data_IF_872068507805
#
_entry.id   IF_872068507805
#
_cell.length_a   1.000
_cell.length_b   1.000
_cell.length_c   1.000
_cell.angle_alpha   90.00
_cell.angle_beta   90.00
_cell.angle_gamma   90.00
#
_symmetry.space_group_name_H-M   'P 1'
#
loop_
_entity.id
_entity.type
_entity.pdbx_description
1 polymer ?
#
# COMPACT_ATOMS: atom_id res chain seq x y z
N UNK A 1 -36.23 -11.77 0.67
CA UNK A 1 -35.85 -10.32 0.78
C UNK A 1 -34.05 -10.46 1.27
N UNK A 2 -33.09 -10.26 0.36
CA UNK A 2 -32.08 -10.53 0.52
C UNK A 2 -31.15 -10.13 1.68
N UNK A 3 -30.99 -10.42 2.67
CA UNK A 3 -31.04 -9.75 4.10
C UNK A 3 -29.20 -9.15 3.60
N UNK A 4 -29.43 -7.74 4.44
CA UNK A 4 -28.47 -6.56 4.32
C UNK A 4 -27.46 -6.73 4.82
N UNK A 5 -26.43 -7.50 4.43
CA UNK A 5 -24.92 -7.05 4.75
C UNK A 5 -24.81 -5.27 4.62
N UNK A 6 -24.15 -4.82 5.59
CA UNK A 6 -24.29 -3.14 5.58
C UNK A 6 -23.53 -2.46 4.32
N UNK A 7 -23.98 -2.20 3.57
CA UNK A 7 -22.96 -1.09 2.96
C UNK A 7 -21.83 -2.02 1.55
N UNK A 8 -22.68 -3.35 1.11
CA UNK A 8 -22.05 -4.02 0.57
C UNK A 8 -21.73 -3.86 -0.90
N UNK A 9 -22.25 -3.15 -1.57
CA UNK A 9 -21.70 -2.70 -2.91
C UNK A 9 -20.57 -1.61 -3.12
N UNK A 10 -21.07 -1.12 -2.10
CA UNK A 10 -19.92 0.69 -2.07
C UNK A 10 -18.87 0.13 -1.44
N UNK A 11 -18.93 -0.62 -0.45
CA UNK A 11 -17.43 -2.03 -0.12
C UNK A 11 -16.66 -2.40 -0.47
N UNK A 12 -17.18 -3.25 -1.88
CA UNK A 12 -16.74 -4.07 -3.50
C UNK A 12 -16.02 -3.03 -3.84
N UNK A 13 -16.80 -2.37 -4.63
CA UNK A 13 -16.63 -0.99 -5.35
C UNK A 13 -14.83 -0.23 -4.48
N UNK A 14 -15.07 -0.10 -3.49
CA UNK A 14 -13.89 0.75 -3.37
C UNK A 14 -12.93 -0.20 -2.55
N UNK A 15 -13.00 -1.63 -2.52
CA UNK A 15 -11.99 -2.54 -2.33
C UNK A 15 -11.27 -2.58 -3.86
N UNK A 16 -12.42 -2.93 -5.05
CA UNK A 16 -11.81 -3.43 -6.35
C UNK A 16 -10.51 -2.15 -6.79
N UNK A 17 -11.28 -0.88 -6.52
CA UNK A 17 -10.91 0.89 -6.78
C UNK A 17 -9.47 1.18 -6.17
N UNK A 18 -9.35 0.16 -4.95
CA UNK A 18 -8.37 0.05 -3.77
C UNK A 18 -7.09 -0.58 -4.18
N UNK A 19 -7.58 -2.13 -4.61
CA UNK A 19 -6.87 -3.12 -5.12
C UNK A 19 -6.37 -3.05 -6.69
N UNK A 20 -6.96 -2.09 -7.94
CA UNK A 20 -6.21 -1.56 -9.09
C UNK A 20 -5.63 -0.60 -8.92
N UNK A 21 -5.43 0.92 -7.59
CA UNK A 21 -4.35 1.31 -7.21
C UNK A 21 -3.15 0.58 -6.24
N UNK A 22 -3.36 -0.01 -5.72
CA UNK A 22 -2.64 -1.01 -5.18
C UNK A 22 -1.72 -1.96 -6.05
N UNK A 23 -1.97 -2.46 -7.13
CA UNK A 23 -1.16 -3.06 -8.63
C UNK A 23 -0.80 -2.07 -9.10
N UNK A 24 -1.06 -0.95 -9.56
CA UNK A 24 -0.58 0.15 -10.15
C UNK A 24 0.45 1.23 -9.20
N UNK A 25 0.67 0.86 -7.95
CA UNK A 25 1.73 1.33 -7.06
C UNK A 25 2.73 0.58 -7.01
N UNK A 26 2.22 -0.83 -7.01
CA UNK A 26 3.73 -1.93 -6.96
C UNK A 26 4.10 -2.38 -8.25
N UNK A 27 3.42 -1.89 -9.90
CA UNK A 27 3.77 -1.60 -10.99
C UNK A 27 4.63 -0.77 -11.03
N UNK A 28 4.39 0.60 -10.20
CA UNK A 28 5.66 1.85 -10.43
C UNK A 28 6.38 1.92 -9.81
N UNK A 29 6.57 0.77 -8.49
CA UNK A 29 7.80 0.27 -7.90
C UNK A 29 8.97 -0.67 -8.70
N UNK A 30 8.36 -1.73 -9.36
CA UNK A 30 8.81 -2.56 -10.36
C UNK A 30 9.49 -1.43 -11.15
N UNK A 31 8.63 -0.64 -11.55
CA UNK A 31 9.47 -0.02 -13.11
C UNK A 31 10.38 0.74 -12.88
N UNK A 32 10.41 1.57 -11.94
CA UNK A 32 11.41 2.44 -11.28
C UNK A 32 12.73 1.71 -10.84
N UNK A 33 12.72 0.03 -10.06
CA UNK A 33 13.59 -0.55 -10.19
C UNK A 33 14.77 -0.76 -11.43
N UNK A 34 13.58 -1.45 -12.01
CA UNK A 34 14.18 -1.97 -13.83
C UNK A 34 14.87 -0.90 -14.20
N UNK A 35 14.21 0.39 -14.25
CA UNK A 35 14.30 1.87 -15.42
C UNK A 35 15.93 1.94 -14.95
N UNK A 36 16.17 2.11 -13.17
CA UNK A 36 17.31 2.69 -12.48
C UNK A 36 18.54 1.52 -13.20
N UNK A 37 18.30 0.37 -13.10
CA UNK A 37 19.65 -0.72 -13.20
C UNK A 37 20.08 -0.40 -14.25
N UNK A 38 18.98 -0.54 -15.10
CA UNK A 38 19.05 0.03 -17.17
C UNK A 38 20.12 1.28 -17.47
N UNK A 39 19.96 2.79 -16.49
CA UNK A 39 20.40 3.92 -16.39
C UNK A 39 21.86 3.25 -15.60
N UNK A 40 22.19 2.97 -14.60
CA UNK A 40 23.46 2.77 -14.27
C UNK A 40 24.25 1.47 -14.73
N UNK A 41 23.97 0.60 -15.19
CA UNK A 41 24.52 -0.26 -16.48
C UNK A 41 24.93 0.73 -17.87
N UNK A 42 24.19 1.56 -17.80
CA UNK A 42 24.23 2.45 -19.21
C UNK A 42 25.30 3.33 -18.96
N UNK A 43 25.62 3.92 -17.50
CA UNK A 43 26.48 4.66 -17.51
C UNK A 43 27.57 4.02 -16.75
N UNK A 44 27.73 2.53 -16.45
CA UNK A 44 28.83 2.06 -16.48
C UNK A 44 29.35 1.98 -18.01
N UNK A 45 28.90 1.65 -18.82
CA UNK A 45 29.18 1.28 -20.20
C UNK A 45 29.72 2.47 -20.53
N UNK A 46 29.21 3.61 -21.00
CA UNK A 46 29.73 4.40 -20.94
C UNK A 46 30.97 5.45 -20.83
N UNK A 47 31.03 4.82 -19.15
CA UNK A 47 32.04 5.71 -18.45
C UNK A 47 33.20 4.56 -18.73
N UNK A 48 33.32 2.93 -18.63
CA UNK A 48 34.17 1.72 -18.48
C UNK A 48 35.21 2.24 -20.18
N UNK A 49 34.50 3.30 -21.60
CA UNK A 49 35.80 3.39 -22.31
C UNK A 49 36.65 4.82 -21.21
N UNK A 50 36.09 5.64 -20.78
CA UNK A 50 37.38 6.46 -20.23
C UNK A 50 37.84 5.55 -18.74
N UNK A 51 37.82 4.30 -19.03
CA UNK A 51 38.84 3.97 -17.50
C UNK A 51 38.22 4.29 -16.31
N UNK A 52 37.01 5.17 -16.40
CA UNK A 52 36.86 5.42 -14.99
C UNK A 52 35.65 4.55 -14.26
N UNK A 53 35.72 4.80 -12.78
CA UNK A 53 35.09 3.73 -12.11
C UNK A 53 34.11 4.10 -11.33
N UNK A 54 32.66 4.22 -12.07
CA UNK A 54 31.82 4.92 -10.92
C UNK A 54 31.07 4.56 -10.39
N UNK A 55 30.78 5.34 -8.77
CA UNK A 55 30.04 4.26 -7.27
C UNK A 55 28.74 5.26 -7.91
N UNK A 56 27.54 4.73 -7.83
CA UNK A 56 26.23 5.60 -7.54
C UNK A 56 25.68 5.17 -6.55
N UNK A 57 25.56 5.76 -5.24
CA UNK A 57 24.81 5.01 -4.26
C UNK A 57 23.63 6.09 -3.85
N UNK A 58 22.48 5.36 -4.19
CA UNK A 58 20.96 5.55 -4.12
C UNK A 58 20.20 5.08 -2.96
N UNK A 59 21.11 4.51 -2.22
CA UNK A 59 20.18 2.95 -1.46
C UNK A 59 19.17 3.76 -0.79
N UNK A 60 19.33 5.30 0.19
CA UNK A 60 18.14 5.98 1.17
C UNK A 60 16.96 5.63 0.16
N UNK A 61 16.63 6.04 -1.09
CA UNK A 61 15.94 6.42 -1.57
C UNK A 61 15.36 4.93 -2.47
N UNK A 62 15.96 4.35 -2.63
CA UNK A 62 15.42 3.09 -3.09
C UNK A 62 15.12 1.69 -1.99
N UNK A 63 15.61 2.24 -0.99
CA UNK A 63 15.36 1.63 0.34
C UNK A 63 13.71 1.22 0.93
N UNK A 64 13.42 2.59 0.87
CA UNK A 64 12.24 3.18 1.01
C UNK A 64 11.11 3.52 0.37
N UNK A 65 11.92 3.50 -1.43
CA UNK A 65 10.45 2.84 -2.38
C UNK A 65 10.85 1.86 -2.36
N UNK A 66 11.32 0.69 -2.09
CA UNK A 66 10.84 -0.84 -2.35
C UNK A 66 9.87 -0.94 -1.20
N UNK A 67 9.94 -0.47 0.07
CA UNK A 67 9.33 -0.55 1.04
C UNK A 67 7.70 0.12 0.72
N UNK A 68 7.69 1.23 -0.03
CA UNK A 68 6.21 1.32 -0.73
C UNK A 68 5.82 0.88 -1.51
N UNK A 69 6.45 -0.13 -2.63
CA UNK A 69 6.25 -1.17 -3.64
C UNK A 69 5.60 -2.47 -2.83
N UNK A 70 6.25 -2.64 -1.99
CA UNK A 70 5.89 -4.04 -0.93
C UNK A 70 4.56 -3.41 -0.38
N UNK A 71 4.31 -2.48 0.31
CA UNK A 71 3.45 -1.98 0.84
C UNK A 71 2.53 -2.18 0.01
N UNK A 72 2.13 -1.53 -1.54
CA UNK A 72 1.14 -1.30 -2.32
C UNK A 72 0.80 -2.96 -2.68
N UNK A 73 1.79 -3.26 -2.76
CA UNK A 73 1.65 -5.21 -3.52
C UNK A 73 0.77 -6.00 -2.37
N UNK A 74 1.43 -5.94 -0.68
CA UNK A 74 0.45 -6.51 0.21
C UNK A 74 -0.90 -5.52 0.30
N UNK A 75 -1.32 -4.31 0.16
CA UNK A 75 -2.13 -3.74 0.01
C UNK A 75 -3.59 -4.72 -0.86
N UNK A 76 -2.92 -4.55 -2.43
CA UNK A 76 -3.52 -5.59 -3.29
C UNK A 76 -3.80 -7.26 -3.20
N UNK A 77 -2.69 -7.70 -2.22
CA UNK A 77 -3.46 -9.08 -1.69
C UNK A 77 -4.12 -9.42 -0.77
N UNK A 78 -4.15 -8.11 0.28
CA UNK A 78 -5.28 -7.93 1.17
C UNK A 78 -6.48 -7.78 0.81
N UNK A 79 -6.48 -7.08 -0.08
CA UNK A 79 -7.81 -6.37 -0.59
C UNK A 79 -8.48 -7.59 -1.69
N UNK A 80 -7.80 -8.43 -2.60
CA UNK A 80 -8.08 -9.61 -2.98
C UNK A 80 -8.50 -10.59 -2.03
N UNK A 81 -8.19 -10.57 -1.05
CA UNK A 81 -8.54 -11.94 -0.18
C UNK A 81 -10.02 -11.27 0.37
N UNK A 82 -10.30 -10.25 0.63
CA UNK A 82 -11.35 -9.46 1.23
C UNK A 82 -12.79 -9.42 0.01
N UNK A 83 -11.77 -9.25 -0.97
CA UNK A 83 -13.40 -9.77 -2.15
C UNK A 83 -13.42 -10.85 -2.51
N UNK A 84 -12.43 -12.04 -2.57
CA UNK A 84 -12.79 -12.86 -2.64
C UNK A 84 -13.90 -14.27 -1.51
N UNK A 85 -13.60 -13.33 -0.48
CA UNK A 85 -14.23 -13.97 0.80
C UNK A 85 -15.78 -13.28 1.04
N UNK A 86 -15.60 -11.74 0.11
CA UNK A 86 -16.95 -11.26 0.20
C UNK A 86 -18.01 -12.04 -0.98
N UNK A 87 -16.73 -12.63 -2.04
CA UNK A 87 -17.96 -13.43 -3.02
C UNK A 87 -18.08 -14.37 -2.72
N UNK A 88 -17.47 -14.70 -1.78
CA UNK A 88 -17.73 -16.14 -1.67
C UNK A 88 -19.21 -16.45 -0.31
N UNK A 89 -19.26 -15.35 0.69
CA UNK A 89 -20.25 -15.28 1.00
C UNK A 89 -21.70 -14.94 0.83
N UNK A 90 -21.22 -14.40 -0.76
CA UNK A 90 -22.46 -14.17 -1.95
C UNK A 90 -23.12 -15.19 -2.48
N UNK A 91 -22.22 -16.46 -2.55
CA UNK A 91 -22.41 -17.80 -3.00
C UNK A 91 -23.61 -18.74 -2.22
N UNK A 92 -23.49 -18.38 -1.11
CA UNK A 92 -23.59 -19.59 0.41
C UNK A 92 -24.98 -18.84 0.71
N UNK A 93 -26.04 -19.97 0.53
CA UNK A 93 -27.72 -19.60 1.29
C UNK A 93 -27.51 -18.73 2.30
N UNK A 94 -29.02 -18.31 2.68
CA UNK A 94 -28.90 -17.27 3.48
C UNK A 94 -28.84 -17.84 4.81
N UNK A 95 -28.82 -18.92 5.27
CA UNK A 95 -28.76 -19.63 6.60
C UNK A 95 -27.64 -20.01 7.05
N UNK A 96 -26.48 -19.53 6.78
CA UNK A 96 -25.27 -19.71 7.07
C UNK A 96 -24.57 -18.36 7.61
N UNK A 97 -24.13 -18.28 9.12
CA UNK A 97 -23.19 -17.72 9.22
C UNK A 97 -22.25 -16.95 8.69
N UNK A 98 -22.15 -15.66 8.08
CA UNK A 98 -21.26 -15.08 7.05
C UNK A 98 -19.82 -15.03 7.69
N UNK A 99 -18.83 -15.37 7.16
CA UNK A 99 -17.51 -15.60 7.42
C UNK A 99 -16.65 -14.20 7.61
N UNK A 100 -17.19 -13.50 6.56
CA UNK A 100 -17.07 -11.90 6.07
C UNK A 100 -17.09 -11.33 7.40
N UNK A 101 -18.69 -11.60 8.03
CA UNK A 101 -19.00 -11.36 9.46
C UNK A 101 -18.32 -11.74 10.21
N UNK A 102 -17.03 -12.60 10.52
CA UNK A 102 -16.15 -13.05 11.38
C UNK A 102 -15.22 -12.01 11.54
N UNK A 103 -14.60 -12.32 10.49
CA UNK A 103 -13.18 -11.92 10.36
C UNK A 103 -13.25 -9.71 9.96
N UNK A 104 -14.68 -9.62 9.75
CA UNK A 104 -14.37 -7.93 9.35
C UNK A 104 -13.85 -7.11 10.43
N UNK A 105 -13.70 -7.12 12.23
CA UNK A 105 -12.81 -6.39 12.89
C UNK A 105 -11.10 -6.25 12.16
N UNK A 106 -10.94 -8.17 12.29
CA UNK A 106 -9.22 -8.15 11.87
C UNK A 106 -9.15 -7.49 10.56
N UNK A 107 -9.88 -7.73 9.55
CA UNK A 107 -10.02 -6.97 8.30
C UNK A 107 -9.28 -5.20 8.17
N UNK A 108 -10.32 -4.66 9.17
CA UNK A 108 -10.11 -3.42 9.44
C UNK A 108 -8.98 -2.94 9.80
N UNK A 109 -8.82 -3.59 11.09
CA UNK A 109 -6.99 -3.39 11.96
C UNK A 109 -6.24 -3.56 10.81
N UNK A 110 -6.35 -4.70 9.90
CA UNK A 110 -5.34 -4.81 8.95
C UNK A 110 -5.00 -3.55 7.75
N UNK A 111 -6.29 -3.54 6.96
CA UNK A 111 -6.10 -2.40 6.34
C UNK A 111 -5.55 -0.72 6.98
N UNK A 112 -6.22 -0.65 7.89
CA UNK A 112 -5.78 1.00 8.86
C UNK A 112 -4.47 0.40 9.00
N UNK A 113 -3.50 -0.45 9.32
CA UNK A 113 -2.22 -0.56 9.89
C UNK A 113 -1.44 -0.75 8.16
N UNK A 114 -2.03 -1.23 7.00
CA UNK A 114 -1.34 -0.95 5.91
C UNK A 114 -1.35 0.49 5.27
N UNK A 115 -2.39 1.24 5.40
CA UNK A 115 -2.88 2.48 5.38
C UNK A 115 -1.98 3.81 6.10
N UNK A 116 -1.45 2.98 7.15
CA UNK A 116 -0.68 4.05 8.13
C UNK A 116 0.94 3.29 7.91
N UNK A 117 1.54 2.68 7.52
CA UNK A 117 2.61 2.23 6.99
C UNK A 117 3.04 2.24 5.36
N UNK A 118 1.90 2.42 4.89
CA UNK A 118 2.31 2.84 3.30
C UNK A 118 2.41 4.56 3.71
N UNK A 119 1.39 5.30 4.32
CA UNK A 119 1.87 6.58 4.52
C UNK A 119 3.36 7.11 4.99
N UNK A 120 3.82 6.13 6.11
CA UNK A 120 5.19 6.78 6.82
C UNK A 120 6.07 6.22 5.67
N UNK A 121 5.83 5.40 4.82
CA UNK A 121 6.98 4.96 4.09
C UNK A 121 7.03 6.36 2.48
N UNK A 122 5.42 6.77 2.18
CA UNK A 122 4.96 7.47 1.34
C UNK A 122 6.26 8.97 1.76
N UNK A 123 6.50 9.51 3.10
CA UNK A 123 6.72 10.87 3.59
C UNK A 123 8.25 10.41 3.73
N UNK A 124 8.98 8.93 3.58
CA UNK A 124 10.05 9.00 3.43
C UNK A 124 10.67 9.23 1.86
N UNK A 125 9.88 8.60 1.12
CA UNK A 125 9.92 8.51 -0.02
C UNK A 125 9.98 9.96 -0.64
N UNK A 126 8.94 10.83 -0.18
CA UNK A 126 9.09 12.11 -0.87
C UNK A 126 10.22 13.07 -0.17
N UNK A 127 10.18 12.57 1.02
CA UNK A 127 11.41 13.69 1.47
C UNK A 127 12.70 13.17 0.84
N UNK A 128 13.48 12.21 0.58
CA UNK A 128 14.42 11.77 -0.32
C UNK A 128 14.20 11.99 -1.59
N UNK A 129 13.08 12.04 -2.64
CA UNK A 129 13.24 12.16 -3.74
C UNK A 129 13.07 13.77 -4.04
N UNK A 130 12.74 14.69 -2.60
CA UNK A 130 12.95 15.90 -2.84
C UNK A 130 14.24 17.11 -2.48
N UNK A 131 14.79 15.96 -1.62
CA UNK A 131 15.79 16.80 -1.08
C UNK A 131 16.79 16.07 -1.04
N UNK A 132 16.97 14.97 -2.06
CA UNK A 132 17.94 13.69 -2.56
C UNK A 132 18.49 13.98 -3.81
N UNK A 133 20.05 14.03 -4.07
CA UNK A 133 20.64 13.58 -5.26
C UNK A 133 21.23 12.32 -5.10
N UNK A 134 21.78 11.38 -6.16
CA UNK A 134 22.48 10.57 -5.69
C UNK A 134 23.78 10.91 -5.60
N UNK A 135 24.31 10.48 -4.75
CA UNK A 135 25.93 10.57 -4.64
C UNK A 135 26.87 9.27 -5.70
N UNK A 136 27.40 10.29 -6.15
CA UNK A 136 28.18 10.06 -7.56
C UNK A 136 29.67 10.13 -7.22
N UNK A 137 30.64 9.12 -6.53
CA UNK A 137 31.77 8.89 -7.01
C UNK A 137 32.75 8.17 -7.69
N UNK A 138 32.99 8.99 -8.64
CA UNK A 138 34.18 8.36 -9.62
C UNK A 138 35.50 8.26 -9.59
N UNK A 139 36.47 7.19 -9.47
CA UNK A 139 37.56 6.62 -9.79
C UNK A 139 38.19 6.79 -11.09
N UNK A 140 39.72 7.40 -10.98
CA UNK A 140 40.43 7.61 -12.19
C UNK A 140 41.62 6.62 -11.48
N UNK A 141 42.33 5.90 -12.19
CA UNK A 141 43.08 5.05 -12.08
C UNK A 141 43.66 4.62 -10.53
N UNK A 142 42.08 4.27 -10.02
CA UNK A 142 42.26 4.16 -8.61
C UNK A 142 42.32 5.32 -7.19
N UNK A 143 42.49 6.26 -8.00
CA UNK A 143 42.21 7.85 -7.34
C UNK A 143 40.90 8.26 -7.40
N UNK A 144 40.12 8.71 -6.16
CA UNK A 144 38.98 9.62 -5.87
C UNK A 144 38.63 10.55 -6.90
N UNK A 145 38.22 11.03 -7.83
CA UNK A 145 38.16 12.20 -8.57
C UNK A 145 37.48 13.06 -7.61
N UNK A 146 37.76 14.66 -7.17
CA UNK A 146 37.34 15.14 -6.61
C UNK A 146 36.32 15.64 -7.17
N UNK A 147 34.81 15.83 -6.06
CA UNK A 147 33.00 15.73 -6.84
C UNK A 147 32.77 16.72 -7.86
N UNK A 148 33.63 18.16 -7.55
CA UNK A 148 33.70 19.17 -8.33
C UNK A 148 33.96 18.86 -10.06
N UNK A 149 34.64 18.04 -10.20
CA UNK A 149 35.06 17.58 -11.73
C UNK A 149 34.27 16.58 -11.99
N UNK A 150 33.17 15.87 -11.18
CA UNK A 150 32.36 14.49 -11.49
C UNK A 150 31.45 15.70 -11.46
N UNK A 151 31.06 16.77 -10.93
CA UNK A 151 30.06 17.57 -11.20
C UNK A 151 30.04 18.62 -12.70
N UNK A 152 31.40 18.39 -12.58
CA UNK A 152 31.30 19.05 -14.03
C UNK A 152 31.58 18.18 -15.25
N UNK A 153 31.55 17.33 -15.53
CA UNK A 153 31.72 16.09 -16.13
C UNK A 153 30.31 15.76 -16.39
N UNK A 154 29.20 15.48 -15.16
CA UNK A 154 28.35 15.20 -15.42
C UNK A 154 27.15 15.87 -16.09
N UNK A 155 27.15 17.06 -15.67
CA UNK A 155 26.68 18.40 -16.48
C UNK A 155 26.95 18.24 -18.37
N UNK A 156 28.02 17.77 -18.67
CA UNK A 156 29.01 17.67 -20.15
C UNK A 156 28.70 16.48 -20.62
N UNK A 157 27.75 15.83 -19.78
CA UNK A 157 27.20 14.07 -20.16
C UNK A 157 26.06 14.17 -20.40
N UNK A 158 25.20 14.89 -20.01
CA UNK A 158 23.73 15.21 -19.77
C UNK A 158 22.85 14.40 -18.61
N UNK A 159 23.80 14.09 -17.36
CA UNK A 159 23.11 13.06 -16.69
C UNK A 159 22.55 14.38 -15.46
N UNK A 160 21.24 13.83 -14.99
CA UNK A 160 20.95 14.88 -13.70
C UNK A 160 20.98 13.69 -12.31
N UNK A 161 21.48 14.35 -11.66
CA UNK A 161 21.72 13.55 -9.97
C UNK A 161 20.60 14.13 -9.50
N UNK A 162 20.04 14.63 -9.75
CA UNK A 162 18.41 15.23 -9.32
C UNK A 162 17.38 13.97 -8.96
N UNK A 163 17.08 13.49 -7.88
CA UNK A 163 16.29 12.30 -8.12
C UNK A 163 14.50 12.91 -8.96
N UNK A 164 14.52 14.08 -8.45
CA UNK A 164 13.17 14.85 -9.24
C UNK A 164 13.60 15.10 -10.70
N UNK A 165 14.21 15.02 -11.00
CA UNK A 165 14.41 14.89 -12.63
C UNK A 165 14.08 14.10 -13.37
N UNK A 166 14.09 12.71 -12.66
CA UNK A 166 14.12 11.47 -13.45
C UNK A 166 12.32 11.14 -13.41
N UNK A 167 11.68 10.88 -14.50
CA UNK A 167 10.88 10.38 -14.38
C UNK A 167 10.01 9.21 -13.92
N UNK A 168 11.10 8.38 -13.87
CA UNK A 168 10.79 7.17 -12.95
C UNK A 168 10.72 7.62 -11.33
N UNK A 169 11.52 8.26 -10.58
CA UNK A 169 11.07 8.64 -8.86
C UNK A 169 10.33 9.55 -8.88
N UNK A 170 9.77 10.20 -10.02
CA UNK A 170 8.23 10.88 -10.00
C UNK A 170 7.28 10.20 -10.41
N UNK A 171 7.18 9.21 -11.06
CA UNK A 171 6.01 8.24 -11.13
C UNK A 171 6.06 7.43 -9.49
N UNK A 172 7.02 6.77 -9.52
CA UNK A 172 7.34 5.96 -7.85
C UNK A 172 6.96 6.62 -6.48
N UNK A 173 6.80 8.67 -6.32
CA UNK A 173 6.07 9.17 -5.51
C UNK A 173 4.89 9.12 -5.73
N UNK A 174 4.47 9.93 -7.09
CA UNK A 174 2.64 10.20 -7.65
C UNK A 174 1.89 8.75 -6.88
N UNK A 175 2.05 7.58 -8.00
CA UNK A 175 1.43 7.24 -7.82
C UNK A 175 1.04 6.40 -6.72
N UNK A 176 1.84 6.39 -5.67
CA UNK A 176 1.56 5.84 -4.15
C UNK A 176 1.00 6.84 -3.55
N UNK A 177 0.85 7.86 -3.83
CA UNK A 177 0.00 9.33 -3.28
C UNK A 177 -1.59 8.75 -3.69
N UNK A 178 -1.70 8.57 -4.73
CA UNK A 178 -3.51 8.06 -5.42
C UNK A 178 -3.29 7.14 -4.62
N UNK A 179 -2.87 5.61 -4.58
CA UNK A 179 -2.95 4.37 -4.02
C UNK A 179 -3.32 4.62 -2.47
N UNK A 180 -2.37 5.76 -1.36
CA UNK A 180 -3.14 6.06 -0.16
C UNK A 180 -4.19 7.02 -0.14
N UNK A 181 -4.92 7.66 -1.24
CA UNK A 181 -6.03 8.57 -0.98
C UNK A 181 -7.58 7.58 -0.80
N UNK A 182 -6.68 6.36 -1.78
CA UNK A 182 -8.16 5.35 -2.35
C UNK A 182 -8.01 4.10 -1.14
N UNK A 183 -6.80 3.97 -0.20
CA UNK A 183 -6.61 3.13 0.74
C UNK A 183 -7.14 3.91 2.25
N UNK A 184 -6.86 4.94 1.99
CA UNK A 184 -7.88 5.65 3.68
C UNK A 184 -9.51 5.87 3.68
N UNK A 185 -9.40 6.24 2.52
CA UNK A 185 -11.35 6.45 2.24
C UNK A 185 -11.99 5.01 2.05
N UNK A 186 -11.54 3.22 1.77
CA UNK A 186 -11.82 2.65 2.21
C UNK A 186 -11.79 1.52 3.27
N UNK A 187 -10.47 2.21 4.22
CA UNK A 187 -10.10 2.24 5.58
C UNK A 187 -11.83 2.65 5.95
N UNK A 188 -12.00 3.49 6.45
CA UNK A 188 -13.08 4.66 7.07
C UNK A 188 -14.14 3.83 6.53
N UNK A 189 -14.42 3.67 5.81
CA UNK A 189 -15.44 3.40 5.28
C UNK A 189 -15.64 1.45 5.80
N UNK A 190 -15.04 0.74 5.72
CA UNK A 190 -14.34 -0.54 6.31
C UNK A 190 -14.83 -0.02 8.14
N UNK A 191 -14.09 0.92 8.61
CA UNK A 191 -14.38 1.17 9.76
C UNK A 191 -16.31 1.35 10.33
N UNK A 192 -16.58 2.21 9.31
CA UNK A 192 -17.82 2.87 9.56
C UNK A 192 -18.64 1.13 9.69
N UNK A 193 -18.93 0.06 8.44
CA UNK A 193 -19.42 -1.19 8.65
C UNK A 193 -19.37 -1.54 9.56
N UNK A 194 -17.91 -1.92 10.20
CA UNK A 194 -17.47 -2.90 11.21
C UNK A 194 -18.37 -1.91 12.72
N UNK A 195 -18.39 -0.94 12.84
CA UNK A 195 -19.05 -0.12 14.19
C UNK A 195 -20.40 -0.46 13.95
N UNK A 196 -20.88 -0.45 12.68
CA UNK A 196 -22.35 -0.78 12.32
C UNK A 196 -23.08 -2.21 12.89
N UNK A 197 -22.00 -2.82 12.78
CA UNK A 197 -21.98 -4.58 13.31
C UNK A 197 -22.02 -5.13 14.40
N UNK A 198 -21.16 -3.83 15.04
CA UNK A 198 -20.72 -3.97 16.52
C UNK A 198 -22.11 -3.89 17.54
N UNK A 199 -22.63 -3.16 16.67
CA UNK A 199 -23.95 -2.32 17.36
C UNK A 199 -25.41 -3.40 17.04
N UNK A 200 -25.33 -3.62 15.87
CA UNK A 200 -26.59 -4.77 15.51
C UNK A 200 -26.12 -6.05 16.37
N UNK A 201 -24.99 -6.52 16.41
CA UNK A 201 -25.07 -7.72 17.49
C UNK A 201 -24.69 -7.63 19.02
N UNK A 202 -24.71 -6.46 19.44
CA UNK A 202 -24.92 -5.70 21.09
C UNK A 202 -26.63 -6.62 21.31
N UNK A 203 -27.08 -5.46 20.08
CA UNK A 203 -28.36 -5.15 20.52
C UNK A 203 -29.52 -6.86 20.41
N UNK A 204 -28.89 -7.64 19.24
CA UNK A 204 -29.68 -8.95 19.09
C UNK A 204 -29.17 -10.00 20.30
N UNK A 205 -27.88 -10.04 20.80
CA UNK A 205 -27.69 -10.45 22.46
C UNK A 205 -28.39 -9.81 23.31
N UNK A 206 -28.44 -8.60 23.56
CA UNK A 206 -29.79 -8.35 24.54
C UNK A 206 -31.30 -8.76 24.59
N UNK A 207 -31.24 -8.54 23.35
CA UNK A 207 -32.49 -9.17 22.77
C UNK A 207 -32.71 -10.84 22.89
N UNK A 208 -32.16 -11.63 22.73
CA UNK A 208 -32.22 -12.60 23.47
C UNK A 208 -31.96 -13.27 24.53
N UNK A 209 -31.37 -12.43 25.59
CA UNK A 209 -30.99 -12.18 26.94
C UNK A 209 -32.39 -12.14 27.59
N UNK A 210 -33.13 -10.87 26.80
CA UNK A 210 -34.63 -10.48 27.44
C UNK A 210 -35.08 -11.35 27.23
N UNK A 211 -35.10 -12.31 26.18
CA UNK A 211 -36.55 -13.57 25.79
C UNK A 211 -36.06 -14.45 26.56
N UNK A 212 -34.94 -15.02 26.93
CA UNK A 212 -34.82 -16.58 27.93
C UNK A 212 -35.06 -15.88 29.10
N UNK A 213 -34.66 -14.82 29.87
CA UNK A 213 -35.41 -14.53 31.25
C UNK A 213 -36.84 -14.11 31.22
N UNK A 214 -37.55 -13.94 30.40
CA UNK A 214 -39.24 -13.45 30.38
C UNK A 214 -39.37 -15.31 30.57
N UNK A 215 -38.87 -16.24 29.27
CA UNK A 215 -39.61 -17.38 29.50
C UNK A 215 -39.53 -18.24 30.63
N UNK A 216 -38.24 -17.90 31.30
CA UNK A 216 -38.02 -18.97 32.90
C UNK A 216 -38.90 -17.96 33.83
N UNK A 217 -39.00 -16.96 33.96
CA UNK A 217 -40.07 -15.87 34.68
C UNK A 217 -41.63 -16.50 34.68
N UNK A 218 -41.68 -16.76 33.21
CA UNK A 218 -43.27 -17.35 32.87
C UNK A 218 -43.23 -18.72 33.42
N UNK A 219 -42.15 -19.80 33.03
CA UNK A 219 -42.04 -21.30 33.75
C UNK A 219 -42.48 -21.09 35.77
N UNK A 220 -41.80 -19.84 36.12
CA UNK A 220 -41.64 -19.88 37.25
C UNK A 220 -43.29 -19.54 37.81
N UNK A 221 -44.15 -19.34 37.16
CA UNK A 221 -45.14 -19.07 37.52
C UNK A 221 -46.36 -20.41 37.33
N UNK A 222 -46.37 -21.30 36.88
CA UNK A 222 -46.83 -22.20 36.15
C UNK A 222 -47.07 -23.09 36.70
N UNK A 223 -45.96 -23.67 38.26
CA UNK A 223 -45.25 -24.28 39.13
C UNK A 223 -46.23 -24.05 40.39
#
# INVERSE_FOLDING_TARGET
MRNSLPLRTPRLFLLGLTWALGVIGAAAGLNAIVKRNDQVSSIKQAVAALRINVFVNTNDILRSGIVVAVGCLLLALVTSVFIGLLVLDSLKPSSANPISTRTLGVQTGLLAFLTVWIFASLVAVTKFAATGSAAVSAYTGGVRVPDALVHATESRLGFSRVYWDQLYVRILTIAPWVTFLFALITTIISFSASRKRTAISEQSGWNDREKGEAELRENARAE
#
